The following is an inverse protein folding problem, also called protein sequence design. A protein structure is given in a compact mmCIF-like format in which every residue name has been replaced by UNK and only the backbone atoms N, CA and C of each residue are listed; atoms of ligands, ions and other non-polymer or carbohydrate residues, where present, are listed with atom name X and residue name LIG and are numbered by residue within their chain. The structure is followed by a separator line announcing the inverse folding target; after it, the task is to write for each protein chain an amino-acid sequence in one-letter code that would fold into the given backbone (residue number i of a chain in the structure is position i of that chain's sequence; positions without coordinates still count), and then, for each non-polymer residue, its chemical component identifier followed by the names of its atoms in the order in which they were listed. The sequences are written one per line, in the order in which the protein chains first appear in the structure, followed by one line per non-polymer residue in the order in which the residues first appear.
data_IF_384769367110
#
_entry.id   IF_384769367110
#
_cell.length_a   1.000
_cell.length_b   1.000
_cell.length_c   1.000
_cell.angle_alpha   90.00
_cell.angle_beta   90.00
_cell.angle_gamma   90.00
#
_symmetry.space_group_name_H-M   'P 1'
#
loop_
_entity.id
_entity.type
_entity.pdbx_description
1 polymer ?
#
# COMPACT_ATOMS: atom_id res chain seq x y z
N UNK A 1 -0.50 -14.65 2.18
CA UNK A 1 -1.35 -15.28 2.91
C UNK A 1 -2.51 -15.78 2.30
N UNK A 2 -3.16 -16.91 3.62
CA UNK A 2 -3.82 -17.66 3.18
C UNK A 2 -5.64 -17.77 3.51
N UNK A 3 -6.04 -17.91 2.42
CA UNK A 3 -7.34 -18.03 2.77
C UNK A 3 -8.16 -19.41 2.28
N UNK A 4 -9.25 -19.43 3.55
CA UNK A 4 -10.20 -20.33 3.57
C UNK A 4 -10.48 -21.09 2.40
N UNK A 5 -10.32 -22.17 1.94
CA UNK A 5 -10.55 -23.18 0.74
C UNK A 5 -12.80 -22.55 0.40
N UNK A 6 -13.25 -22.86 1.51
CA UNK A 6 -14.48 -23.10 1.28
C UNK A 6 -15.31 -21.87 0.93
N UNK A 7 -14.67 -20.32 1.32
CA UNK A 7 -15.29 -19.26 1.22
C UNK A 7 -14.13 -18.07 0.86
N UNK A 8 -13.30 -18.45 0.96
CA UNK A 8 -11.98 -17.19 0.11
C UNK A 8 -12.03 -15.92 1.61
N UNK A 9 -12.26 -16.43 2.49
CA UNK A 9 -12.02 -15.86 3.98
C UNK A 9 -10.31 -15.38 4.03
N UNK A 10 -10.37 -14.89 4.15
CA UNK A 10 -8.51 -13.81 4.28
C UNK A 10 -8.26 -14.41 5.99
N UNK A 11 -7.19 -15.18 6.37
CA UNK A 11 -6.72 -15.71 7.43
C UNK A 11 -5.35 -14.28 7.76
N UNK A 12 -5.85 -12.84 7.85
CA UNK A 12 -4.75 -12.13 7.95
C UNK A 12 -4.38 -11.61 9.39
N UNK A 13 -5.01 -12.27 10.45
CA UNK A 13 -4.45 -12.54 11.91
C UNK A 13 -4.40 -13.56 12.72
N UNK A 14 -3.98 -13.97 13.46
CA UNK A 14 -3.87 -15.65 13.74
C UNK A 14 -4.96 -16.30 14.88
N UNK A 15 -5.27 -15.26 15.14
CA UNK A 15 -6.92 -15.29 15.90
C UNK A 15 -7.53 -14.44 16.40
N UNK A 16 -8.92 -14.82 16.38
CA UNK A 16 -9.96 -14.24 15.86
C UNK A 16 -10.92 -14.23 17.46
N UNK A 17 -11.45 -12.80 17.90
CA UNK A 17 -12.36 -13.41 19.46
C UNK A 17 -13.24 -13.27 18.67
N UNK A 18 -14.32 -13.67 19.36
CA UNK A 18 -15.68 -14.42 19.47
C UNK A 18 -16.28 -13.27 18.95
N UNK A 19 -16.51 -11.98 19.46
CA UNK A 19 -17.00 -11.21 19.05
C UNK A 19 -16.74 -10.45 17.07
N UNK A 20 -15.57 -10.87 17.13
CA UNK A 20 -14.76 -10.53 16.24
C UNK A 20 -15.49 -11.28 14.98
N UNK A 21 -15.48 -12.54 15.12
CA UNK A 21 -16.01 -14.01 14.37
C UNK A 21 -17.64 -13.65 13.98
N UNK A 22 -18.54 -13.24 14.90
CA UNK A 22 -19.53 -12.67 15.06
C UNK A 22 -20.04 -11.75 13.78
N UNK A 23 -18.93 -10.65 13.88
CA UNK A 23 -18.89 -9.44 12.85
C UNK A 23 -18.52 -10.04 11.66
N UNK A 24 -17.67 -10.54 11.34
CA UNK A 24 -17.15 -10.91 10.34
C UNK A 24 -17.91 -11.94 9.64
N UNK A 25 -19.02 -12.76 10.06
CA UNK A 25 -19.80 -13.60 9.45
C UNK A 25 -20.78 -12.82 9.45
N UNK A 26 -21.30 -12.04 9.87
CA UNK A 26 -22.32 -11.10 9.26
C UNK A 26 -22.34 -10.06 8.09
N UNK A 27 -21.14 -10.17 7.92
CA UNK A 27 -20.88 -8.91 6.53
C UNK A 27 -20.49 -9.94 5.36
N UNK A 28 -19.76 -11.19 5.75
CA UNK A 28 -19.41 -12.21 4.98
C UNK A 28 -20.46 -13.16 4.09
N UNK A 29 -21.68 -13.06 5.05
CA UNK A 29 -22.68 -13.94 3.95
C UNK A 29 -23.26 -12.85 3.11
N UNK A 30 -23.33 -11.17 3.72
CA UNK A 30 -23.80 -10.69 2.43
C UNK A 30 -23.55 -10.75 0.98
N UNK A 31 -24.33 -10.08 0.25
CA UNK A 31 -24.03 -10.31 -1.33
C UNK A 31 -22.74 -9.09 -1.67
N UNK A 32 -22.77 -8.06 -0.96
CA UNK A 32 -21.57 -7.27 -1.38
C UNK A 32 -20.19 -7.94 -1.26
N UNK A 33 -20.25 -8.53 -0.21
CA UNK A 33 -18.86 -9.42 0.31
C UNK A 33 -18.44 -10.74 -0.73
N UNK A 34 -19.61 -11.16 -1.09
CA UNK A 34 -19.66 -12.18 -2.11
C UNK A 34 -19.15 -11.60 -2.93
N UNK A 35 -19.67 -10.79 -3.95
CA UNK A 35 -19.05 -10.20 -5.09
C UNK A 35 -17.81 -9.44 -5.18
N UNK A 36 -17.05 -8.91 -3.78
CA UNK A 36 -15.66 -8.90 -3.80
C UNK A 36 -14.86 -10.06 -3.36
N UNK A 37 -15.05 -11.21 -3.18
CA UNK A 37 -14.05 -12.32 -2.89
C UNK A 37 -13.99 -12.65 -4.79
N UNK A 38 -15.51 -12.62 -5.22
CA UNK A 38 -15.25 -13.08 -7.14
C UNK A 38 -14.33 -12.26 -7.70
N UNK A 39 -14.30 -10.61 -7.77
CA UNK A 39 -13.44 -10.41 -8.30
C UNK A 39 -12.38 -9.13 -8.06
N UNK A 40 -12.08 -9.51 -6.75
CA UNK A 40 -10.91 -8.63 -6.04
C UNK A 40 -10.11 -9.72 -5.33
N UNK A 41 -8.60 -9.05 -5.33
CA UNK A 41 -7.40 -9.70 -4.44
C UNK A 41 -7.43 -10.20 -3.20
N UNK A 42 -7.03 -10.76 -2.28
CA UNK A 42 -6.90 -11.22 -0.94
C UNK A 42 -6.94 -9.73 0.00
N UNK A 43 -5.46 -9.50 -0.73
CA UNK A 43 -5.79 -8.05 0.07
C UNK A 43 -6.63 -6.83 0.06
N UNK A 44 -7.31 -6.33 -0.93
CA UNK A 44 -7.98 -5.64 -1.00
C UNK A 44 -9.35 -6.40 -0.05
N UNK A 45 -9.70 -7.69 0.33
CA UNK A 45 -10.73 -8.35 1.10
C UNK A 45 -10.53 -7.57 2.66
N UNK A 46 -9.48 -8.22 2.98
CA UNK A 46 -8.14 -7.93 4.02
C UNK A 46 -8.96 -6.26 4.39
N UNK A 47 -8.50 -5.30 3.76
CA UNK A 47 -9.12 -3.49 3.18
C UNK A 47 -10.06 -3.75 3.91
N UNK A 48 -11.45 -4.15 3.35
CA UNK A 48 -12.54 -3.62 3.43
C UNK A 48 -13.40 -4.60 5.04
N UNK A 49 -12.08 -5.85 5.52
CA UNK A 49 -12.94 -6.31 7.37
C UNK A 49 -12.33 -5.63 7.96
N UNK A 50 -10.76 -5.02 7.50
CA UNK A 50 -10.61 -4.29 8.80
C UNK A 50 -11.12 -2.86 9.83
N UNK A 51 -11.59 -2.03 8.89
CA UNK A 51 -12.24 -1.09 9.53
C UNK A 51 -13.61 -1.89 10.57
N UNK A 52 -13.79 -2.96 10.62
CA UNK A 52 -15.22 -3.82 11.05
C UNK A 52 -14.33 -4.41 12.18
N UNK A 53 -13.27 -4.32 12.42
CA UNK A 53 -12.39 -4.99 13.91
C UNK A 53 -11.72 -3.95 14.28
N UNK A 54 -11.87 -2.51 14.12
CA UNK A 54 -11.11 -1.65 14.60
C UNK A 54 -9.65 -1.22 14.24
N UNK A 55 -9.26 -2.08 12.94
CA UNK A 55 -7.30 -1.80 12.69
C UNK A 55 -7.69 0.01 12.67
N UNK A 56 -6.25 0.40 12.75
CA UNK A 56 -5.50 1.60 12.25
C UNK A 56 -6.07 2.30 10.57
N UNK A 57 -5.83 3.12 10.34
CA UNK A 57 -6.09 3.60 9.19
C UNK A 57 -4.66 3.60 8.36
N UNK A 58 -3.83 3.30 8.90
CA UNK A 58 -2.17 2.82 8.56
C UNK A 58 -2.58 0.74 7.96
N UNK A 59 -2.92 0.40 8.86
CA UNK A 59 -3.28 -0.82 8.78
C UNK A 59 -4.18 -1.08 7.53
N UNK A 60 -5.00 -0.51 6.97
CA UNK A 60 -5.76 -0.30 5.98
C UNK A 60 -5.11 0.01 4.62
N UNK A 61 -4.53 1.20 4.90
CA UNK A 61 -3.75 1.70 3.70
C UNK A 61 -2.51 0.64 2.84
N UNK A 62 -2.06 -0.27 3.82
CA UNK A 62 -1.25 -0.87 3.83
C UNK A 62 -1.76 -2.26 3.02
N UNK A 63 -2.86 -2.56 3.44
CA UNK A 63 -3.91 -3.66 2.71
C UNK A 63 -3.78 -3.57 1.33
N UNK A 64 -4.53 -2.12 0.78
CA UNK A 64 -4.66 -1.18 -0.20
C UNK A 64 -3.09 -0.94 -1.29
N UNK A 65 -2.10 -1.01 -0.62
CA UNK A 65 -1.35 -1.02 -1.22
C UNK A 65 -0.62 -2.43 -1.78
N UNK A 66 -0.97 -3.35 -0.52
CA UNK A 66 -0.64 -5.18 -1.29
C UNK A 66 -1.44 -5.44 -2.03
N UNK A 67 -3.09 -4.81 -1.87
CA UNK A 67 -3.89 -5.56 -2.91
C UNK A 67 -3.65 -4.34 -4.48
N UNK A 68 -2.95 -3.83 -4.66
CA UNK A 68 -2.34 -3.28 -5.97
C UNK A 68 -1.42 -4.51 -6.83
N UNK A 69 0.02 -4.66 -5.45
CA UNK A 69 0.71 -5.37 -5.95
C UNK A 69 0.01 -6.90 -6.51
N UNK A 70 -0.96 -7.05 -5.81
CA UNK A 70 -1.65 -8.78 -6.19
C UNK A 70 -2.08 -8.01 -7.70
N UNK A 71 -2.66 -7.33 -8.25
CA UNK A 71 -3.48 -6.78 -9.25
C UNK A 71 -2.57 -6.18 -10.16
N UNK A 72 -0.72 -6.12 -10.34
CA UNK A 72 -0.24 -5.44 -10.77
C UNK A 72 -0.41 -6.18 -12.81
N UNK A 73 -0.85 -7.11 -13.35
CA UNK A 73 -1.28 -7.71 -13.94
C UNK A 73 -2.28 -6.77 -15.02
N UNK A 74 -3.31 -6.62 -14.33
CA UNK A 74 -4.15 -6.01 -14.01
C UNK A 74 -4.35 -4.25 -13.96
N UNK A 75 -3.51 -3.51 -14.55
CA UNK A 75 -3.44 -1.94 -14.45
C UNK A 75 -4.65 -1.27 -14.05
N UNK A 76 -5.68 -1.39 -14.15
CA UNK A 76 -6.76 -0.45 -14.59
C UNK A 76 -7.27 -0.71 -12.62
N UNK A 77 -6.90 -2.30 -12.25
CA UNK A 77 -7.49 -2.59 -10.46
C UNK A 77 -6.59 -2.11 -9.42
N UNK A 78 -5.20 -2.30 -10.38
CA UNK A 78 -3.77 -1.59 -9.38
C UNK A 78 -3.76 -0.60 -9.26
N UNK A 79 -4.29 0.45 -10.43
CA UNK A 79 -4.54 1.95 -10.09
C UNK A 79 -5.77 2.37 -8.66
N UNK A 80 -6.77 1.55 -9.15
CA UNK A 80 -7.86 1.88 -8.27
C UNK A 80 -7.42 1.94 -6.94
N UNK A 81 -6.92 0.84 -6.44
CA UNK A 81 -6.27 0.19 -5.20
C UNK A 81 -5.39 1.40 -4.67
N UNK A 82 -4.70 2.18 -5.39
CA UNK A 82 -3.51 2.83 -5.16
C UNK A 82 -4.25 4.13 -4.95
N UNK A 83 -5.24 4.47 -5.46
CA UNK A 83 -6.36 6.23 -5.39
C UNK A 83 -6.69 5.65 -4.24
N UNK A 84 -7.65 4.79 -3.31
CA UNK A 84 -8.05 4.57 -2.49
C UNK A 84 -6.83 4.88 -0.97
N UNK A 85 -5.45 4.11 -1.51
CA UNK A 85 -4.64 4.02 -0.26
C UNK A 85 -4.08 5.06 -0.04
N UNK A 86 -3.58 6.42 -1.12
CA UNK A 86 -2.95 7.42 -1.02
C UNK A 86 -4.00 8.35 0.37
N UNK A 87 -4.78 8.55 -0.15
CA UNK A 87 -5.48 10.05 1.16
C UNK A 87 -5.72 8.83 2.49
N UNK A 88 -5.38 7.75 2.66
CA UNK A 88 -5.44 7.43 3.97
C UNK A 88 -3.59 6.91 4.56
N UNK A 89 -2.54 7.26 3.50
CA UNK A 89 -1.28 7.35 4.02
C UNK A 89 -1.24 8.84 4.30
N UNK A 90 -1.75 9.80 3.61
CA UNK A 90 -1.81 10.98 3.72
C UNK A 90 -2.38 11.47 5.15
N UNK A 91 -3.17 11.16 5.45
CA UNK A 91 -4.18 11.25 7.28
C UNK A 91 -3.25 10.32 7.84
N UNK A 92 -2.81 9.40 7.97
CA UNK A 92 -1.42 8.93 8.66
C UNK A 92 -0.46 9.81 8.72
N UNK A 93 -0.12 10.49 8.26
CA UNK A 93 1.37 11.53 7.95
C UNK A 93 0.86 12.85 8.86
N UNK A 94 -0.61 13.46 8.67
CA UNK A 94 -1.10 14.30 9.50
C UNK A 94 -1.17 14.20 10.77
N UNK A 95 -1.52 13.23 11.42
CA UNK A 95 -1.83 12.47 12.48
C UNK A 95 -0.44 12.22 13.10
N UNK A 96 0.73 11.88 12.59
CA UNK A 96 1.55 11.44 12.98
C UNK A 96 2.46 12.01 14.02
N UNK A 97 3.02 11.81 15.23
CA UNK A 97 4.01 12.59 15.89
C UNK A 97 5.11 12.29 15.50
N UNK A 98 5.63 13.58 15.53
CA UNK A 98 6.93 14.45 15.22
C UNK A 98 8.45 13.27 15.85
N UNK A 99 8.10 12.15 16.56
CA UNK A 99 9.05 11.74 16.91
C UNK A 99 9.34 10.09 16.63
N UNK A 100 8.67 9.96 15.73
CA UNK A 100 8.83 8.67 14.70
C UNK A 100 9.37 8.99 13.08
N UNK A 101 11.06 9.93 13.32
CA UNK A 101 10.92 10.73 12.19
C UNK A 101 11.29 9.77 11.54
N UNK A 102 11.98 7.86 11.32
CA UNK A 102 12.60 7.18 10.15
C UNK A 102 10.98 6.45 9.72
N UNK A 103 9.74 6.24 10.60
CA UNK A 103 8.86 6.09 9.96
C UNK A 103 7.78 7.50 9.40
N UNK A 104 8.21 8.33 9.58
CA UNK A 104 7.44 9.42 8.96
C UNK A 104 8.12 9.86 7.36
N UNK A 105 9.50 9.45 7.87
CA UNK A 105 10.00 9.63 6.30
C UNK A 105 10.17 8.60 5.08
N UNK A 106 9.73 7.43 5.81
CA UNK A 106 9.25 6.09 4.68
C UNK A 106 8.22 6.48 4.19
N UNK A 107 7.39 6.59 5.03
CA UNK A 107 5.44 7.23 5.08
C UNK A 107 6.09 8.05 3.69
N UNK A 108 6.38 9.04 3.64
CA UNK A 108 6.43 10.39 2.83
C UNK A 108 6.94 9.68 1.79
N UNK A 109 8.60 8.86 1.51
CA UNK A 109 8.97 8.29 0.36
C UNK A 109 7.55 7.39 -0.56
N UNK A 110 6.90 6.66 0.66
CA UNK A 110 5.99 5.87 -0.11
C UNK A 110 4.59 6.75 -0.97
N UNK A 111 4.65 7.95 -0.54
CA UNK A 111 3.45 8.72 -0.88
C UNK A 111 4.09 9.55 -2.19
N UNK A 112 5.45 9.37 -2.19
CA UNK A 112 5.79 10.03 -3.39
C UNK A 112 5.75 8.92 -4.60
N UNK A 113 6.01 7.56 -4.25
CA UNK A 113 6.17 6.77 -5.47
C UNK A 113 4.70 6.42 -5.82
N UNK A 114 3.86 6.64 -4.49
CA UNK A 114 2.28 6.69 -4.82
C UNK A 114 1.28 7.85 -6.04
N UNK A 115 1.99 8.89 -6.05
CA UNK A 115 1.82 10.05 -6.68
C UNK A 115 2.40 9.39 -8.28
N UNK A 116 3.77 9.26 -8.36
CA UNK A 116 4.43 8.59 -9.20
C UNK A 116 3.68 7.45 -10.04
N UNK A 117 3.27 6.65 -9.44
CA UNK A 117 2.58 5.27 -9.87
C UNK A 117 1.15 5.69 -10.47
N UNK A 118 0.39 6.50 -9.84
CA UNK A 118 -0.84 7.34 -10.53
C UNK A 118 -1.10 8.33 -11.57
N UNK A 119 0.60 8.58 -12.05
CA UNK A 119 1.16 9.32 -12.86
C UNK A 119 1.01 10.67 -12.42
N UNK A 120 0.68 11.26 -11.11
CA UNK A 120 1.15 12.63 -10.54
C UNK A 120 2.05 12.95 -10.75
N UNK A 121 3.33 12.97 -11.93
CA UNK A 121 4.26 13.32 -11.75
C UNK A 121 4.98 14.67 -11.27
N UNK A 122 4.22 15.44 -11.08
CA UNK A 122 4.60 17.14 -10.71
C UNK A 122 4.35 16.81 -9.32
N UNK A 123 3.34 16.13 -8.76
CA UNK A 123 3.03 15.91 -7.20
C UNK A 123 4.28 15.05 -6.84
N UNK A 124 4.59 13.96 -7.29
CA UNK A 124 5.53 13.56 -6.63
C UNK A 124 7.06 13.92 -6.91
N UNK A 125 7.08 14.70 -8.17
CA UNK A 125 8.60 15.84 -7.84
C UNK A 125 8.66 16.72 -6.89
N UNK A 126 7.20 17.35 -6.73
CA UNK A 126 7.36 18.40 -5.47
C UNK A 126 7.69 17.58 -4.10
N UNK A 127 6.66 16.62 -3.89
CA UNK A 127 7.17 16.19 -2.43
C UNK A 127 8.17 15.61 -2.56
N UNK A 128 9.06 14.74 -3.38
CA UNK A 128 10.56 14.48 -2.89
C UNK A 128 11.45 15.59 -2.88
N UNK A 129 11.09 16.77 -3.37
CA UNK A 129 12.13 17.49 -3.41
C UNK A 129 11.73 18.69 -2.27
N UNK A 130 10.43 18.44 -1.47
CA UNK A 130 9.97 19.26 -0.16
C UNK A 130 10.51 18.33 0.66
N UNK A 131 10.81 16.88 0.94
CA UNK A 131 11.40 16.15 1.99
C UNK A 131 12.71 15.70 1.83
N UNK A 132 13.28 16.08 0.76
CA UNK A 132 14.89 15.12 -0.03
C UNK A 132 15.81 15.04 1.38
N UNK A 133 15.56 16.30 2.25
CA UNK A 133 16.42 16.31 3.76
C UNK A 133 16.46 15.66 4.80
N UNK A 134 15.09 14.76 4.87
CA UNK A 134 14.09 13.81 5.81
C UNK A 134 14.49 12.56 4.92
N UNK A 135 14.61 11.99 4.00
CA UNK A 135 14.19 11.24 3.43
C UNK A 135 16.18 10.77 2.83
N UNK A 136 17.02 11.65 3.07
CA UNK A 136 18.08 11.29 2.22
C UNK A 136 19.16 9.99 3.62
N UNK A 137 18.96 10.59 5.02
CA UNK A 137 19.58 9.73 6.38
C UNK A 137 18.37 8.44 6.39
N UNK A 138 17.22 7.82 5.68
CA UNK A 138 16.57 7.00 5.91
C UNK A 138 16.36 5.91 4.68
N UNK A 139 16.23 6.64 3.20
CA UNK A 139 16.06 5.72 2.19
C UNK A 139 17.26 5.40 2.14
N UNK A 140 17.44 4.40 1.16
CA UNK A 140 18.66 3.81 0.62
C UNK A 140 18.95 4.81 -1.28
N UNK A 141 20.06 5.68 -1.29
CA UNK A 141 20.28 6.17 -2.46
C UNK A 141 19.83 5.54 -3.55
N UNK A 142 20.32 4.01 -3.78
CA UNK A 142 19.88 3.84 -5.27
C UNK A 142 18.19 4.07 -5.34
N UNK A 143 17.14 4.02 -4.19
CA UNK A 143 15.96 3.98 -4.45
C UNK A 143 15.49 5.35 -4.65
N UNK A 144 16.17 6.11 -4.21
CA UNK A 144 16.07 7.90 -4.72
C UNK A 144 16.53 8.53 -5.53
N UNK A 145 17.41 7.70 -6.18
CA UNK A 145 18.34 8.12 -7.68
C UNK A 145 16.98 7.17 -8.55
N UNK A 146 16.62 5.96 -8.56
CA UNK A 146 15.62 5.53 -9.28
C UNK A 146 14.50 6.25 -9.21
N UNK A 147 13.75 6.68 -8.02
CA UNK A 147 12.44 7.36 -8.14
C UNK A 147 12.81 8.82 -8.73
N UNK A 148 13.89 9.46 -8.54
CA UNK A 148 13.78 10.71 -9.25
C UNK A 148 13.69 10.13 -10.69
N UNK A 149 14.65 9.66 -11.19
CA UNK A 149 14.86 8.81 -12.22
C UNK A 149 13.58 8.45 -12.89
N UNK A 150 12.57 7.74 -12.53
CA UNK A 150 11.23 7.56 -13.28
C UNK A 150 9.92 8.76 -13.15
N UNK A 151 10.21 9.78 -11.90
CA UNK A 151 9.90 10.84 -12.03
C UNK A 151 10.13 11.48 -13.35
N UNK A 152 11.48 11.83 -13.78
CA UNK A 152 11.84 12.70 -15.02
C UNK A 152 11.49 11.85 -16.35
N UNK A 153 11.18 10.95 -16.79
CA UNK A 153 10.79 9.94 -18.13
C UNK A 153 9.89 9.56 -17.70
N UNK A 154 8.66 9.81 -16.51
CA UNK A 154 7.25 9.99 -16.37
C UNK A 154 6.41 8.20 -16.70
N UNK A 155 7.88 8.03 -15.94
CA UNK A 155 7.57 6.38 -15.76
C UNK A 155 6.29 5.94 -14.52
N UNK A 156 5.40 5.57 -14.72
CA UNK A 156 4.24 5.07 -13.72
C UNK A 156 4.36 3.74 -13.26
N UNK A 157 4.96 3.01 -14.05
CA UNK A 157 4.92 1.40 -13.95
C UNK A 157 5.89 0.57 -12.48
N UNK A 158 5.26 -0.05 -12.04
CA UNK A 158 6.44 -0.40 -10.79
C UNK A 158 8.06 -0.39 -10.94
N UNK A 159 8.99 -0.51 -10.62
CA UNK A 159 10.56 -0.64 -10.67
C UNK A 159 11.41 -0.83 -9.35
N UNK A 160 12.10 -1.57 -9.62
CA UNK A 160 12.80 -1.37 -8.39
C UNK A 160 14.49 -1.31 -9.05
N UNK A 161 15.68 -1.01 -7.80
CA UNK A 161 16.70 -0.57 -8.43
C UNK A 161 17.63 -1.57 -8.38
N UNK A 162 18.26 -1.38 -10.25
CA UNK A 162 19.23 -2.39 -10.53
C UNK A 162 20.64 -2.98 -9.54
N UNK A 163 20.71 -4.81 -9.06
CA UNK A 163 21.24 -4.80 -8.39
C UNK A 163 22.69 -4.86 -8.89
N UNK A 164 23.77 -4.31 -8.41
CA UNK A 164 25.42 -3.96 -8.93
C UNK A 164 25.12 -5.85 -9.37
N UNK A 165 25.79 -5.90 -10.79
CA UNK A 165 26.21 -7.80 -11.17
C UNK A 165 27.26 -8.05 -9.96
N UNK A 166 27.27 -8.60 -9.56
CA UNK A 166 27.97 -9.19 -8.37
C UNK A 166 29.62 -9.40 -9.82
N UNK A 167 30.53 -9.00 -9.55
CA UNK A 167 32.14 -9.59 -9.50
C UNK A 167 32.40 -11.32 -9.50
N UNK A 168 31.45 -12.00 -10.38
CA UNK A 168 31.65 -13.20 -9.68
C UNK A 168 33.31 -13.29 -9.94
N UNK A 169 34.04 -14.25 -9.02
CA UNK A 169 35.87 -14.20 -9.09
C UNK A 169 36.11 -14.94 -10.27
#
# INVERSE_FOLDING_TARGET
MVTCPSNGFPLFQEEFKTEQIETLKAFAATPEYKALVASHPVYYLVARLQPLLGYTTEDIAFSLLYASWQAEANEQKALGYLEEALPLFQEVLEKQPPVDVRNVASLRFLTVELHRRLGRFEQAAALLEKYRAELEPVVPPDFMVLETKLIQQRVSVPATPERPKDKSP
#
